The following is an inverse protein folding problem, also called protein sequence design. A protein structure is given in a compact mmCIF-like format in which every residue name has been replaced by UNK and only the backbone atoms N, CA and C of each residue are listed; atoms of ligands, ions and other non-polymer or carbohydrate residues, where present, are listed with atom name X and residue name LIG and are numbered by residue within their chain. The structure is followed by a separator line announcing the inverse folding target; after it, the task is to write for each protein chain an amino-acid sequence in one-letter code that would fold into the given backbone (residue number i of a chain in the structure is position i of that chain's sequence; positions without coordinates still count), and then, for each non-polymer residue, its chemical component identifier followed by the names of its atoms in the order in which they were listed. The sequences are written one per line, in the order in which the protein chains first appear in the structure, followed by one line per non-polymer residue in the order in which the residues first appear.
data_IF_132025765425
#
_entry.id   IF_132025765425
#
_cell.length_a   1.000
_cell.length_b   1.000
_cell.length_c   1.000
_cell.angle_alpha   90.00
_cell.angle_beta   90.00
_cell.angle_gamma   90.00
#
_symmetry.space_group_name_H-M   'P 1'
#
loop_
_entity.id
_entity.type
_entity.pdbx_description
1 polymer ?
#
# COMPACT_ATOMS: atom_id res chain seq x y z
N UNK A 1 24.04 -8.30 -10.84
CA UNK A 1 22.97 -7.68 -10.43
C UNK A 1 22.65 -6.03 -11.08
N UNK A 2 20.91 -5.92 -11.29
CA UNK A 2 21.15 -4.51 -11.78
C UNK A 2 20.41 -4.00 -11.01
N UNK A 3 20.90 -2.14 -10.64
CA UNK A 3 20.00 -1.28 -9.84
C UNK A 3 18.77 -1.32 -10.57
N UNK A 4 17.67 -1.21 -9.68
CA UNK A 4 16.06 -0.65 -10.16
C UNK A 4 15.93 0.70 -9.99
N UNK A 5 16.13 1.28 -11.57
CA UNK A 5 16.29 2.60 -11.68
C UNK A 5 14.62 3.31 -11.17
N UNK A 6 14.59 4.53 -10.73
CA UNK A 6 13.33 5.40 -10.54
C UNK A 6 12.66 5.63 -11.75
N UNK A 7 11.81 4.73 -11.98
CA UNK A 7 10.53 5.21 -13.07
C UNK A 7 9.97 6.69 -13.15
N UNK A 8 9.21 6.95 -12.11
CA UNK A 8 8.68 8.13 -11.62
C UNK A 8 8.70 8.41 -10.09
N UNK A 9 8.35 9.31 -9.52
CA UNK A 9 7.91 9.76 -8.86
C UNK A 9 6.57 10.41 -8.73
N UNK A 10 5.77 10.36 -7.99
CA UNK A 10 4.48 11.06 -7.70
C UNK A 10 4.44 11.57 -6.34
N UNK A 11 3.29 12.89 -6.23
CA UNK A 11 3.21 13.58 -5.28
C UNK A 11 1.67 12.79 -4.97
N UNK A 12 1.33 12.53 -3.35
CA UNK A 12 -0.04 12.04 -3.92
C UNK A 12 -1.71 13.34 -3.34
N UNK A 13 -2.23 13.10 -4.23
CA UNK A 13 -3.44 13.92 -4.47
C UNK A 13 -4.50 13.87 -2.76
N UNK A 14 -4.83 14.77 -2.57
CA UNK A 14 -6.28 15.20 -1.65
C UNK A 14 -7.05 14.37 -1.90
N UNK A 15 -7.72 13.71 -1.33
CA UNK A 15 -8.95 12.92 -1.76
C UNK A 15 -9.75 12.89 -0.77
N UNK A 16 -11.38 12.59 -0.97
CA UNK A 16 -12.35 12.23 0.42
C UNK A 16 -12.89 11.21 -0.66
N UNK A 17 -13.27 10.24 0.46
CA UNK A 17 -13.48 8.50 0.46
C UNK A 17 -14.77 8.55 1.68
N UNK A 18 -15.32 7.75 1.28
CA UNK A 18 -16.39 7.40 2.26
C UNK A 18 -17.70 8.07 2.51
N UNK A 19 -18.01 7.96 4.14
CA UNK A 19 -18.90 9.08 4.26
C UNK A 19 -17.83 10.01 4.52
N UNK A 20 -17.31 11.05 4.13
CA UNK A 20 -16.42 11.96 4.05
C UNK A 20 -14.90 12.01 4.99
N UNK A 21 -14.53 10.44 4.57
CA UNK A 21 -13.23 10.73 5.51
C UNK A 21 -11.96 11.48 3.88
N UNK A 22 -11.13 12.19 4.97
CA UNK A 22 -10.12 12.83 3.97
C UNK A 22 -8.89 12.07 4.06
N UNK A 23 -8.11 12.02 2.68
CA UNK A 23 -6.78 11.11 3.12
C UNK A 23 -6.11 11.73 1.69
N UNK A 24 -4.91 11.09 1.56
CA UNK A 24 -4.31 11.31 0.83
C UNK A 24 -3.78 9.94 -0.15
N UNK A 25 -4.64 10.11 -1.64
CA UNK A 25 -4.18 8.94 -2.65
C UNK A 25 -3.31 9.00 -3.56
N UNK A 26 -2.08 8.02 -3.46
CA UNK A 26 -0.82 7.79 -3.45
C UNK A 26 -1.33 7.15 -5.37
N UNK A 27 -1.99 6.43 -5.57
CA UNK A 27 -2.50 5.94 -6.81
C UNK A 27 -4.04 5.12 -6.92
N UNK A 28 -4.83 5.45 -7.77
CA UNK A 28 -5.76 4.60 -7.79
C UNK A 28 -6.24 4.24 -9.37
N UNK A 29 -7.40 4.62 -9.66
CA UNK A 29 -8.15 4.67 -10.87
C UNK A 29 -7.50 5.58 -12.20
N UNK A 30 -7.46 4.25 -13.03
CA UNK A 30 -6.37 4.77 -13.82
C UNK A 30 -5.18 4.85 -14.32
N UNK A 31 -4.60 4.29 -13.11
CA UNK A 31 -3.08 3.80 -12.94
C UNK A 31 -3.14 2.30 -12.77
N UNK A 32 -3.68 1.12 -13.40
CA UNK A 32 -3.82 -0.15 -13.40
C UNK A 32 -2.49 -1.19 -13.85
N UNK A 33 -2.32 -0.07 -15.29
CA UNK A 33 -1.12 -1.14 -15.31
C UNK A 33 0.31 -0.78 -15.24
N UNK A 34 0.31 0.65 -14.56
CA UNK A 34 1.60 0.68 -14.01
C UNK A 34 1.96 0.50 -12.93
N UNK A 35 0.59 -0.27 -12.23
CA UNK A 35 1.06 -0.76 -10.88
C UNK A 35 0.49 -2.24 -10.60
N UNK A 36 0.06 -3.21 -11.78
CA UNK A 36 -0.25 -4.24 -11.88
C UNK A 36 0.61 -5.06 -10.21
N UNK A 37 -0.20 -5.94 -9.61
CA UNK A 37 -1.07 -5.81 -9.36
C UNK A 37 -1.79 -5.70 -8.74
N UNK A 38 -1.66 -4.03 -7.97
CA UNK A 38 -2.26 -2.92 -7.37
C UNK A 38 -2.87 -2.23 -7.51
N UNK A 39 -4.11 -1.74 -6.99
CA UNK A 39 -5.36 -1.16 -7.90
C UNK A 39 -5.21 0.18 -7.11
N UNK A 40 -5.07 0.77 -5.85
CA UNK A 40 -4.71 2.03 -5.23
C UNK A 40 -3.78 1.56 -4.02
N UNK A 41 -3.89 3.03 -3.72
CA UNK A 41 -2.98 2.97 -2.33
C UNK A 41 -3.38 4.41 -1.72
N UNK A 42 -3.72 4.17 -0.12
CA UNK A 42 -4.63 5.50 0.06
C UNK A 42 -4.01 5.69 1.57
N UNK A 43 -3.03 6.79 2.03
CA UNK A 43 -3.05 7.02 3.47
C UNK A 43 -4.19 7.88 4.27
N UNK A 44 -4.52 7.52 4.99
CA UNK A 44 -5.28 8.09 5.88
C UNK A 44 -5.60 8.60 7.26
N UNK A 45 -4.19 9.42 7.04
CA UNK A 45 -3.61 10.20 8.19
C UNK A 45 -4.13 11.31 8.40
N UNK A 46 -5.06 11.74 9.74
CA UNK A 46 -4.72 12.99 10.11
C UNK A 46 -4.87 13.02 11.65
N UNK A 47 -4.76 14.37 11.99
CA UNK A 47 -4.87 14.46 13.67
C UNK A 47 -6.39 15.32 13.86
N UNK A 48 -7.12 15.63 13.15
CA UNK A 48 -7.80 16.04 13.62
C UNK A 48 -9.13 15.08 13.27
N UNK A 49 -9.90 14.72 14.20
CA UNK A 49 -11.50 13.92 14.50
C UNK A 49 -12.20 13.87 13.11
N UNK A 50 -12.84 15.30 12.89
CA UNK A 50 -13.77 15.37 12.11
C UNK A 50 -13.12 14.63 10.38
N UNK A 51 -12.32 14.62 10.22
CA UNK A 51 -11.08 14.25 8.83
C UNK A 51 -11.50 13.05 8.60
N UNK A 52 -11.69 11.83 9.91
CA UNK A 52 -11.94 10.29 9.42
C UNK A 52 -12.88 9.82 10.68
N UNK A 53 -14.08 10.26 11.15
CA UNK A 53 -14.58 10.11 12.46
C UNK A 53 -15.64 9.93 11.32
N UNK A 54 -16.41 10.01 9.98
CA UNK A 54 -17.61 9.39 9.19
C UNK A 54 -17.50 8.04 8.59
N UNK A 55 -15.91 7.84 8.47
CA UNK A 55 -15.89 6.17 8.63
C UNK A 55 -16.30 5.57 7.37
N UNK A 56 -16.17 4.66 6.78
CA UNK A 56 -16.24 3.83 5.45
C UNK A 56 -17.61 3.23 5.79
N UNK A 57 -18.74 3.37 5.77
CA UNK A 57 -20.15 2.79 5.96
C UNK A 57 -20.10 2.04 4.97
N UNK A 58 -21.11 0.78 5.72
CA UNK A 58 -21.25 -0.22 4.79
C UNK A 58 -21.79 -0.48 3.17
N UNK A 59 -20.45 -0.51 2.55
CA UNK A 59 -19.62 -1.17 0.99
C UNK A 59 -19.61 -2.18 0.69
N UNK A 60 -19.57 -2.69 -0.64
CA UNK A 60 -19.58 -4.02 -1.26
C UNK A 60 -17.90 -4.00 -1.58
N UNK A 61 -17.23 -5.52 -2.10
CA UNK A 61 -16.23 -5.20 -2.34
C UNK A 61 -16.07 -6.51 -3.17
N UNK A 62 -15.81 -6.75 -4.67
CA UNK A 62 -15.64 -7.90 -5.18
C UNK A 62 -14.81 -7.88 -5.90
N UNK A 63 -14.03 -9.29 -6.35
CA UNK A 63 -12.71 -9.67 -7.23
C UNK A 63 -11.19 -8.47 -7.02
N UNK A 64 -11.50 -8.40 -5.66
CA UNK A 64 -9.97 -8.40 -5.38
C UNK A 64 -10.22 -8.25 -3.43
N UNK A 65 -8.38 -7.79 -3.05
CA UNK A 65 -7.71 -8.12 -1.82
C UNK A 65 -8.02 -6.50 -1.02
N UNK A 66 -8.35 -6.46 0.00
CA UNK A 66 -8.20 -5.01 0.89
C UNK A 66 -7.06 -5.41 1.93
N UNK A 67 -6.16 -4.27 2.08
CA UNK A 67 -4.82 -4.47 3.25
C UNK A 67 -5.17 -3.17 3.91
N UNK A 68 -5.50 -3.32 5.15
CA UNK A 68 -5.49 -1.97 5.98
C UNK A 68 -4.25 -2.22 6.83
N UNK A 69 -3.71 -1.46 7.12
CA UNK A 69 -2.55 -1.27 8.14
C UNK A 69 -2.60 0.04 8.91
N UNK A 70 -2.90 0.03 10.12
CA UNK A 70 -2.62 0.88 11.30
C UNK A 70 -1.86 1.16 11.81
N UNK A 71 -1.26 2.42 11.69
CA UNK A 71 -0.06 2.43 12.42
C UNK A 71 0.19 4.02 13.72
N UNK A 72 -1.57 4.23 14.25
CA UNK A 72 -2.25 5.15 15.03
C UNK A 72 -3.32 5.28 15.16
N UNK A 73 -4.04 5.25 16.23
CA UNK A 73 -5.62 4.74 16.23
C UNK A 73 -5.94 3.31 16.67
N UNK A 74 -7.70 3.65 15.93
CA UNK A 74 -7.60 2.56 15.70
C UNK A 74 -9.11 1.96 14.69
N UNK A 75 -9.24 1.32 13.57
CA UNK A 75 -10.09 0.62 13.19
C UNK A 75 -11.25 -0.51 13.70
N UNK A 76 -12.34 0.25 13.99
CA UNK A 76 -13.30 -1.56 14.07
C UNK A 76 -13.78 -1.61 13.12
N UNK A 77 -14.04 -2.66 12.49
CA UNK A 77 -14.68 -3.58 11.51
C UNK A 77 -15.80 -4.54 11.61
N UNK A 78 -17.00 -4.36 10.57
CA UNK A 78 -17.60 -5.67 10.76
C UNK A 78 -18.06 -5.93 9.39
N UNK A 79 -18.73 -7.15 9.12
CA UNK A 79 -18.74 -7.96 7.37
C UNK A 79 -20.30 -8.67 7.16
N UNK A 80 -20.78 -8.73 5.93
CA UNK A 80 -21.81 -9.44 6.11
C UNK A 80 -21.91 -10.86 6.53
N UNK A 81 -20.68 -11.38 6.79
CA UNK A 81 -20.72 -12.68 7.20
C UNK A 81 -20.76 -13.18 8.54
N UNK A 82 -20.90 -11.55 9.34
CA UNK A 82 -20.96 -11.70 10.86
C UNK A 82 -19.48 -11.70 11.63
N UNK A 83 -18.60 -10.90 10.98
CA UNK A 83 -17.38 -11.10 11.35
C UNK A 83 -16.89 -9.25 12.20
N UNK A 84 -16.70 -9.41 12.73
CA UNK A 84 -16.47 -8.14 13.88
C UNK A 84 -14.73 -8.17 14.64
N UNK A 85 -14.44 -7.05 14.38
CA UNK A 85 -13.25 -7.10 14.99
C UNK A 85 -12.33 -5.65 15.02
N UNK A 86 -11.39 -5.17 15.32
CA UNK A 86 -10.68 -4.18 15.48
C UNK A 86 -9.22 -4.79 15.61
N UNK A 87 -8.69 -3.19 14.57
CA UNK A 87 -7.76 -3.26 14.50
C UNK A 87 -6.58 -1.81 15.01
N UNK A 88 -5.99 -2.19 16.17
CA UNK A 88 -5.35 -1.36 16.70
C UNK A 88 -3.70 -0.96 16.14
N UNK A 89 -2.92 -0.07 16.57
CA UNK A 89 -1.48 0.47 16.10
C UNK A 89 -0.65 -0.57 16.00
N UNK A 90 -0.14 -1.01 14.84
CA UNK A 90 0.85 -1.83 14.50
C UNK A 90 0.08 -2.90 13.89
N UNK A 91 -1.37 -3.12 13.57
CA UNK A 91 -2.04 -4.04 13.31
C UNK A 91 -2.54 -3.98 11.48
N UNK A 92 -2.25 -5.39 11.12
CA UNK A 92 -2.92 -5.35 9.60
C UNK A 92 -4.48 -6.66 9.54
N UNK A 93 -5.29 -5.83 8.75
CA UNK A 93 -6.21 -7.25 8.20
C UNK A 93 -5.80 -6.90 6.39
N UNK A 94 -5.80 -8.12 6.28
CA UNK A 94 -6.06 -8.86 5.09
C UNK A 94 -7.03 -9.44 4.49
N UNK A 95 -8.22 -8.78 4.03
CA UNK A 95 -9.09 -9.01 3.69
C UNK A 95 -9.41 -9.64 2.31
N UNK A 96 -9.35 -10.97 1.92
CA UNK A 96 -9.76 -11.54 0.40
C UNK A 96 -11.59 -11.24 -0.06
N UNK A 97 -11.88 -10.21 -0.62
CA UNK A 97 -13.10 -9.82 -1.11
C UNK A 97 -13.80 -11.15 -1.69
N UNK A 98 -13.26 -11.51 -3.07
CA UNK A 98 -13.33 -12.61 -3.78
C UNK A 98 -14.97 -12.13 -4.70
N UNK A 99 -15.91 -13.42 -4.23
CA UNK A 99 -16.93 -13.38 -5.20
C UNK A 99 -18.15 -12.79 -4.37
N UNK A 100 -17.46 -11.52 -3.57
CA UNK A 100 -18.56 -10.77 -2.84
C UNK A 100 -18.84 -10.29 -1.21
N UNK A 101 -18.56 -9.39 -0.60
CA UNK A 101 -18.33 -9.27 0.53
C UNK A 101 -18.92 -7.67 1.12
N UNK A 102 -19.62 -7.36 1.83
CA UNK A 102 -20.39 -6.12 2.11
C UNK A 102 -19.59 -5.55 3.53
N UNK A 103 -19.08 -4.67 3.76
CA UNK A 103 -18.33 -4.45 5.60
C UNK A 103 -18.51 -2.76 5.51
N UNK A 104 -17.86 -2.51 6.50
CA UNK A 104 -17.67 -1.01 7.07
C UNK A 104 -16.59 -1.44 7.85
N UNK A 105 -15.65 0.17 7.80
CA UNK A 105 -14.69 0.09 8.99
C UNK A 105 -14.79 1.39 9.29
N UNK A 106 -14.82 2.16 10.10
CA UNK A 106 -14.81 3.12 11.58
C UNK A 106 -13.80 3.33 11.83
N UNK A 107 -12.92 4.29 11.75
CA UNK A 107 -11.63 4.67 12.12
C UNK A 107 -12.04 5.67 13.47
N UNK A 108 -11.11 5.76 14.74
CA UNK A 108 -11.22 6.13 15.74
C UNK A 108 -9.80 6.53 16.12
N UNK A 109 -9.22 7.74 16.75
CA UNK A 109 -8.00 8.18 17.03
C UNK A 109 -7.79 7.62 18.15
N UNK A 110 -6.49 8.07 18.47
CA UNK A 110 -5.68 7.53 19.88
C UNK A 110 -6.16 8.58 20.90
N UNK A 111 -5.68 8.72 22.22
CA UNK A 111 -5.56 9.46 23.24
C UNK A 111 -5.56 11.23 22.78
N UNK A 112 -4.86 11.30 21.94
CA UNK A 112 -4.40 12.51 21.27
C UNK A 112 -5.60 12.69 19.37
N UNK A 113 -5.82 12.10 19.44
CA UNK A 113 -6.87 12.13 18.32
C UNK A 113 -6.00 11.82 17.27
N UNK A 114 -5.15 11.62 17.22
CA UNK A 114 -4.36 11.24 16.22
C UNK A 114 -4.99 9.46 15.44
N UNK A 115 -5.36 9.48 13.99
CA UNK A 115 -5.30 8.57 13.13
C UNK A 115 -4.49 8.64 12.20
N UNK A 116 -3.59 6.92 11.78
CA UNK A 116 -2.90 6.95 10.82
C UNK A 116 -2.93 5.36 10.16
N UNK A 117 -3.41 5.44 8.86
CA UNK A 117 -3.68 3.68 8.57
C UNK A 117 -3.23 4.28 6.82
N UNK A 118 -2.70 3.11 6.58
CA UNK A 118 -2.85 2.60 5.02
C UNK A 118 -4.11 1.78 4.37
N UNK A 119 -4.37 1.77 3.22
CA UNK A 119 -5.42 1.42 2.93
C UNK A 119 -5.15 0.59 1.18
N UNK A 120 -4.53 -0.41 0.97
CA UNK A 120 -3.64 -0.99 -0.40
C UNK A 120 -5.16 -2.02 -0.97
N UNK A 121 -5.56 -1.59 -2.58
CA UNK A 121 -6.04 -3.11 -2.93
C UNK A 121 -5.03 -3.29 -3.83
N UNK A 122 -5.22 -5.31 -3.68
CA UNK A 122 -4.73 -6.16 -4.48
C UNK A 122 -5.70 -6.49 -5.55
N UNK A 123 -5.29 -6.65 -7.03
CA UNK A 123 -6.45 -7.36 -7.84
C UNK A 123 -6.06 -8.88 -7.69
N UNK A 124 -7.33 -9.55 -8.01
CA UNK A 124 -7.48 -10.59 -7.97
C UNK A 124 -7.34 -11.60 -9.35
N UNK A 125 -6.35 -12.43 -9.88
CA UNK A 125 -6.49 -12.93 -10.78
C UNK A 125 -8.56 -13.62 -11.71
N UNK A 126 -8.61 -13.24 -12.63
CA UNK A 126 -9.56 -14.25 -13.56
C UNK A 126 -9.40 -15.09 -12.43
N UNK A 127 -8.84 -16.43 -12.38
CA UNK A 127 -9.11 -17.79 -11.62
C UNK A 127 -9.61 -17.78 -10.39
N UNK A 128 -9.25 -16.47 -9.65
CA UNK A 128 -9.70 -16.49 -8.11
C UNK A 128 -10.43 -14.92 -7.92
N UNK A 129 -11.50 -14.17 -8.70
CA UNK A 129 -11.92 -13.13 -8.67
C UNK A 129 -13.23 -13.76 -7.96
N UNK A 130 -13.75 -15.03 -7.98
CA UNK A 130 -15.44 -15.52 -7.69
C UNK A 130 -14.82 -16.33 -6.69
N UNK A 131 -13.35 -16.21 -5.69
CA UNK A 131 -13.78 -17.04 -4.37
C UNK A 131 -13.56 -16.90 -3.06
N UNK A 132 -13.91 -17.61 -2.38
CA UNK A 132 -14.92 -17.75 -1.09
C UNK A 132 -14.06 -16.41 -0.58
N UNK A 133 -14.87 -15.07 0.21
CA UNK A 133 -14.55 -13.98 1.14
C UNK A 133 -13.77 -14.71 2.22
N UNK A 134 -12.52 -14.46 2.65
CA UNK A 134 -11.61 -14.53 3.84
C UNK A 134 -11.14 -13.19 4.44
N UNK A 135 -10.83 -13.69 5.69
CA UNK A 135 -9.71 -12.21 6.99
C UNK A 135 -9.20 -13.17 7.14
N UNK A 136 -7.65 -12.18 7.03
CA UNK A 136 -6.82 -12.64 7.95
C UNK A 136 -6.29 -11.46 8.92
N UNK A 137 -6.69 -11.67 10.15
CA UNK A 137 -6.28 -10.45 10.82
C UNK A 137 -4.98 -10.58 11.81
N UNK A 138 -3.99 -9.79 11.43
CA UNK A 138 -2.75 -9.92 11.74
C UNK A 138 -2.45 -8.81 13.37
N UNK A 139 -2.28 -9.47 14.24
CA UNK A 139 -1.69 -8.37 15.44
C UNK A 139 -0.29 -7.96 15.26
N UNK A 140 0.02 -6.55 15.85
CA UNK A 140 0.77 -6.14 15.32
C UNK A 140 1.88 -7.21 15.99
N UNK A 141 1.80 -7.91 16.90
CA UNK A 141 2.83 -8.95 17.72
C UNK A 141 3.50 -9.99 16.68
N UNK A 142 2.44 -10.43 15.77
CA UNK A 142 3.02 -11.52 15.03
C UNK A 142 3.30 -11.15 13.56
N UNK A 143 3.82 -9.83 13.82
CA UNK A 143 4.25 -9.07 12.16
C UNK A 143 5.94 -8.98 12.83
N UNK A 144 6.85 -10.02 12.11
CA UNK A 144 8.22 -10.04 12.73
C UNK A 144 8.93 -8.38 12.02
N UNK A 145 10.21 -8.36 13.13
CA UNK A 145 10.44 -7.07 13.13
C UNK A 145 12.24 -7.81 12.82
N UNK A 146 12.50 -6.80 11.79
CA UNK A 146 14.18 -7.13 11.53
C UNK A 146 14.88 -5.45 12.02
N UNK A 147 16.17 -5.80 12.84
CA UNK A 147 16.93 -4.43 12.97
C UNK A 147 18.42 -5.02 12.60
N UNK A 148 19.32 -4.15 11.36
CA UNK A 148 20.14 -4.55 10.32
C UNK A 148 21.60 -3.44 11.87
N UNK A 149 22.50 -4.18 11.22
CA UNK A 149 23.60 -3.39 12.29
C UNK A 149 23.46 -2.02 12.05
N UNK A 150 23.40 -1.52 10.63
CA UNK A 150 23.25 -0.16 10.48
C UNK A 150 22.49 0.77 11.28
N UNK A 151 21.72 -0.47 11.99
CA UNK A 151 20.09 0.21 12.48
C UNK A 151 18.70 0.27 11.75
N UNK A 152 18.84 0.19 10.57
CA UNK A 152 17.64 0.02 9.31
C UNK A 152 16.82 -1.18 9.73
N UNK A 153 15.70 -0.96 9.82
CA UNK A 153 14.67 -1.68 10.57
C UNK A 153 13.40 -1.98 9.43
N UNK A 154 12.98 -3.06 9.43
CA UNK A 154 11.76 -4.02 8.61
C UNK A 154 10.73 -4.64 9.04
N UNK A 155 9.65 -4.41 9.29
CA UNK A 155 8.44 -5.06 9.79
C UNK A 155 7.66 -5.64 8.34
N UNK A 156 7.89 -6.64 8.31
CA UNK A 156 7.37 -7.73 7.38
C UNK A 156 6.01 -8.32 7.76
N UNK A 157 4.87 -7.60 6.51
CA UNK A 157 3.57 -7.79 6.83
C UNK A 157 3.24 -9.14 5.75
N UNK A 158 4.14 -9.24 4.69
CA UNK A 158 3.65 -10.41 3.27
C UNK A 158 4.77 -10.28 2.76
N UNK A 159 5.23 -11.66 2.40
CA UNK A 159 6.40 -12.29 1.88
C UNK A 159 7.38 -12.79 2.44
N UNK A 160 9.14 -12.59 2.26
CA UNK A 160 10.14 -12.66 2.77
C UNK A 160 11.13 -11.36 2.46
N UNK A 161 11.48 -10.99 3.57
CA UNK A 161 12.17 -10.09 3.46
C UNK A 161 13.92 -10.05 4.64
N UNK A 162 14.62 -9.88 4.21
CA UNK A 162 16.22 -10.17 4.79
C UNK A 162 15.80 -11.60 5.89
N UNK A 163 15.67 -12.17 5.78
CA UNK A 163 15.50 -13.86 6.19
C UNK A 163 14.38 -14.23 7.17
N UNK A 164 13.26 -13.54 7.08
CA UNK A 164 12.26 -13.84 7.68
C UNK A 164 10.86 -13.57 6.91
N UNK A 165 9.90 -14.22 6.70
CA UNK A 165 8.52 -14.66 6.25
C UNK A 165 7.45 -13.88 7.52
N UNK A 166 6.97 -12.83 6.61
CA UNK A 166 5.79 -12.32 7.31
C UNK A 166 4.04 -13.46 7.74
N UNK A 167 3.79 -13.24 8.12
CA UNK A 167 2.53 -13.80 8.49
C UNK A 167 1.21 -14.08 7.23
N UNK A 168 1.33 -12.83 6.55
CA UNK A 168 0.39 -13.37 5.50
C UNK A 168 0.71 -14.06 5.00
N UNK A 169 -0.22 -15.18 4.36
CA UNK A 169 -0.16 -16.29 3.18
C UNK A 169 -1.43 -16.96 2.40
N UNK A 170 -1.51 -17.47 1.64
CA UNK A 170 -2.34 -17.73 0.80
C UNK A 170 -2.87 -16.90 -0.09
N UNK A 171 -2.04 -15.46 -0.63
CA UNK A 171 -2.86 -14.43 -1.62
C UNK A 171 -2.17 -14.46 -3.08
N UNK A 172 -3.32 -13.94 -3.82
CA UNK A 172 -3.09 -13.65 -5.27
C UNK A 172 -1.47 -12.93 -5.50
N UNK A 173 -0.89 -13.15 -6.30
CA UNK A 173 0.10 -12.32 -7.46
C UNK A 173 1.55 -11.98 -6.34
N UNK A 174 1.95 -13.18 -5.16
CA UNK A 174 3.27 -13.06 -4.47
C UNK A 174 3.39 -12.02 -3.76
N UNK A 175 2.49 -11.32 -3.40
CA UNK A 175 3.09 -10.31 -2.79
C UNK A 175 4.00 -9.54 -1.59
N UNK A 176 4.85 -8.52 -1.87
CA UNK A 176 5.84 -8.58 -0.94
C UNK A 176 5.13 -7.08 -0.41
N UNK A 177 4.67 -7.03 1.46
CA UNK A 177 4.45 -5.59 1.67
C UNK A 177 5.15 -5.11 3.20
N UNK A 178 6.50 -4.08 2.97
CA UNK A 178 7.24 -4.62 4.02
C UNK A 178 7.16 -2.75 4.48
N UNK A 179 7.45 -2.33 5.81
CA UNK A 179 7.42 -1.31 6.34
C UNK A 179 9.12 -0.95 6.66
N UNK A 180 9.78 -0.13 5.90
CA UNK A 180 10.96 -0.41 6.06
C UNK A 180 11.80 1.49 6.64
N UNK A 181 12.58 1.26 7.90
CA UNK A 181 12.99 2.28 7.92
C UNK A 181 14.39 2.53 7.64
N UNK A 182 14.46 3.77 7.84
CA UNK A 182 16.37 3.96 7.48
C UNK A 182 16.89 4.73 7.93
N UNK A 183 17.85 4.86 8.97
CA UNK A 183 18.33 5.81 9.92
C UNK A 183 18.75 7.29 9.25
N UNK A 184 19.09 7.93 10.00
CA UNK A 184 19.78 9.42 9.45
C UNK A 184 21.02 9.05 8.53
N UNK A 185 21.10 9.65 7.21
CA UNK A 185 22.04 9.46 6.39
C UNK A 185 22.78 8.21 5.65
N UNK A 186 22.22 7.03 6.27
CA UNK A 186 22.35 5.50 6.24
C UNK A 186 21.48 5.57 4.52
N UNK A 187 22.74 4.30 3.99
CA UNK A 187 22.30 3.79 2.75
C UNK A 187 22.16 2.88 2.54
N UNK A 188 20.75 1.91 2.19
CA UNK A 188 20.37 0.75 2.10
C UNK A 188 20.30 0.13 0.75
N UNK A 189 20.88 -0.98 0.04
CA UNK A 189 20.37 -2.06 -0.65
C UNK A 189 19.40 -2.58 -0.42
N UNK A 190 18.28 -2.96 -0.90
CA UNK A 190 16.87 -3.75 -1.13
C UNK A 190 16.60 -4.28 -2.70
N UNK A 191 16.66 -5.35 -2.20
CA UNK A 191 16.95 -6.65 -3.19
C UNK A 191 14.99 -7.27 -3.75
N UNK A 192 14.85 -7.02 -4.58
CA UNK A 192 13.53 -7.27 -5.59
C UNK A 192 13.91 -8.05 -6.82
N UNK A 193 12.94 -8.44 -6.72
CA UNK A 193 13.37 -9.88 -8.23
C UNK A 193 13.02 -8.99 -9.14
N UNK A 194 13.33 -9.58 -10.32
CA UNK A 194 12.86 -8.54 -11.74
C UNK A 194 11.78 -8.54 -12.20
N UNK A 195 11.15 -10.03 -11.78
CA UNK A 195 10.05 -10.41 -12.34
C UNK A 195 8.50 -9.64 -11.60
N UNK A 196 8.92 -8.40 -10.87
CA UNK A 196 7.67 -7.93 -9.88
C UNK A 196 7.82 -5.90 -10.34
N UNK A 197 6.48 -5.95 -10.47
CA UNK A 197 6.62 -4.31 -10.10
C UNK A 197 6.89 -3.90 -9.11
N UNK A 198 7.16 -3.08 -8.71
CA UNK A 198 7.78 -2.30 -7.32
C UNK A 198 7.81 -0.95 -7.18
N UNK A 199 6.97 -0.55 -5.80
CA UNK A 199 6.84 0.87 -5.41
C UNK A 199 7.29 1.26 -4.03
N UNK A 200 8.06 2.42 -3.45
CA UNK A 200 8.67 2.64 -2.37
C UNK A 200 7.24 3.70 -2.26
N UNK A 201 6.73 4.50 -0.94
CA UNK A 201 5.47 4.87 -0.75
C UNK A 201 6.34 5.79 0.84
N UNK A 202 6.46 6.88 0.34
CA UNK A 202 7.27 7.52 1.57
C UNK A 202 6.17 8.36 2.34
N UNK A 203 6.19 7.80 4.30
CA UNK A 203 5.24 8.65 5.09
C UNK A 203 5.83 8.56 6.17
N UNK A 204 7.02 9.17 6.35
CA UNK A 204 7.95 9.73 6.73
C UNK A 204 9.39 10.13 7.04
N UNK A 205 10.25 11.49 7.47
CA UNK A 205 11.24 12.16 6.35
C UNK A 205 11.44 11.98 5.23
N UNK A 206 12.68 11.88 4.74
CA UNK A 206 12.88 12.28 3.05
C UNK A 206 14.31 11.09 2.64
N UNK A 207 14.43 11.15 1.75
CA UNK A 207 15.24 10.43 1.22
C UNK A 207 15.95 10.40 -0.67
N UNK A 208 16.41 10.05 -1.56
CA UNK A 208 16.88 9.69 -2.39
C UNK A 208 17.00 8.04 -2.86
N UNK A 209 16.03 7.76 -3.95
CA UNK A 209 15.98 6.29 -4.42
C UNK A 209 16.69 6.08 -5.95
N UNK A 210 17.84 7.28 -5.87
CA UNK A 210 18.20 7.17 -7.28
C UNK A 210 19.89 6.39 -6.82
N UNK A 211 20.65 5.76 -7.69
CA UNK A 211 21.80 5.82 -7.72
C UNK A 211 22.93 6.65 -8.18
N UNK A 212 23.79 7.04 -7.31
CA UNK A 212 24.94 7.86 -8.15
C UNK A 212 25.62 7.69 -9.43
N UNK A 213 25.11 6.53 -9.68
CA UNK A 213 25.95 5.91 -10.49
C UNK A 213 24.92 6.37 -12.22
N UNK A 214 23.96 6.34 -11.65
CA UNK A 214 23.07 7.17 -12.72
C UNK A 214 23.64 8.87 -13.65
N UNK A 215 24.12 8.36 -14.88
CA UNK A 215 24.62 9.62 -15.41
C UNK A 215 23.59 11.02 -15.21
N UNK A 216 23.82 11.43 -14.23
CA UNK A 216 23.44 12.87 -14.29
C UNK A 216 24.28 13.67 -15.35
N UNK A 217 23.12 14.50 -15.91
CA UNK A 217 23.96 15.48 -16.66
C UNK A 217 24.82 15.75 -15.63
N UNK A 218 25.69 16.20 -17.22
CA UNK A 218 27.07 16.33 -16.42
C UNK A 218 26.38 18.23 -16.12
N UNK A 219 26.29 18.99 -15.23
CA UNK A 219 26.58 20.29 -15.23
C UNK A 219 27.31 20.55 -14.83
N UNK A 220 27.70 21.16 -16.44
CA UNK A 220 29.42 21.58 -16.95
C UNK A 220 29.05 23.29 -16.33
N UNK A 221 29.70 23.69 -15.34
CA UNK A 221 29.72 24.92 -14.79
C UNK A 221 28.42 25.23 -13.80
N UNK A 222 28.18 24.46 -13.09
CA UNK A 222 26.84 25.26 -11.58
C UNK A 222 27.92 25.46 -11.02
N UNK A 223 28.44 26.77 -10.24
CA UNK A 223 28.48 27.36 -9.25
C UNK A 223 28.22 26.04 -8.28
N UNK A 224 29.45 25.51 -7.18
CA UNK A 224 28.39 24.67 -6.00
C UNK A 224 28.30 26.00 -5.15
N UNK A 225 26.91 26.19 -4.87
CA UNK A 225 26.44 26.96 -3.61
C UNK A 225 27.13 26.06 -2.49
N UNK A 226 27.77 26.51 -1.69
CA UNK A 226 28.06 25.97 -0.57
C UNK A 226 27.14 25.62 0.70
N UNK A 227 26.06 26.52 0.36
CA UNK A 227 24.84 26.66 1.36
C UNK A 227 22.95 25.82 0.72
N UNK A 228 23.71 25.31 -0.51
CA UNK A 228 22.81 24.43 -1.31
C UNK A 228 22.09 23.50 -0.20
N UNK A 229 20.97 23.67 0.04
CA UNK A 229 20.31 22.47 0.84
C UNK A 229 20.26 21.24 -0.02
N UNK A 230 20.53 20.30 0.13
CA UNK A 230 20.42 19.09 -0.20
C UNK A 230 18.71 19.00 -0.70
N UNK A 231 18.61 18.20 -1.84
CA UNK A 231 16.86 18.45 -2.49
C UNK A 231 17.05 17.10 -2.92
N UNK A 232 16.25 16.46 -1.79
CA UNK A 232 15.33 14.76 -1.72
C UNK A 232 14.70 14.58 -2.60
N UNK A 233 14.83 13.67 -3.70
CA UNK A 233 13.61 13.42 -4.40
C UNK A 233 12.69 12.50 -4.00
N UNK A 234 12.33 12.26 -2.87
CA UNK A 234 11.20 11.85 -1.88
C UNK A 234 11.61 12.05 -0.54
N UNK A 235 9.95 12.56 -0.60
CA UNK A 235 9.52 13.08 0.80
C UNK A 235 8.18 12.55 1.29
N UNK A 236 7.91 12.87 2.56
CA UNK A 236 6.75 12.61 3.40
C UNK A 236 5.79 12.77 1.95
N UNK A 237 4.56 11.98 1.69
CA UNK A 237 3.60 12.00 1.08
C UNK A 237 4.34 11.55 -0.47
N UNK A 238 5.50 10.92 -0.69
CA UNK A 238 5.90 11.25 -2.17
C UNK A 238 5.76 9.01 -2.32
N UNK A 239 5.31 8.74 -3.80
CA UNK A 239 4.71 7.36 -4.56
C UNK A 239 6.28 7.55 -5.53
N UNK A 240 7.16 6.57 -4.98
CA UNK A 240 8.14 6.27 -5.93
C UNK A 240 8.24 5.03 -6.69
N UNK A 241 7.50 5.23 -8.15
CA UNK A 241 7.59 3.90 -8.49
C UNK A 241 8.79 3.34 -9.66
N UNK A 242 9.24 2.34 -9.55
CA UNK A 242 10.62 1.28 -9.87
C UNK A 242 10.46 1.41 -11.30
N UNK A 243 11.44 1.28 -12.27
CA UNK A 243 11.53 0.31 -13.79
C UNK A 243 12.18 -1.55 -12.73
N UNK A 244 12.42 -1.94 -14.31
CA UNK A 244 12.78 -3.07 -13.71
C UNK A 244 14.22 -3.15 -13.37
N UNK A 245 14.44 -4.36 -12.31
CA UNK A 245 15.89 -4.35 -11.71
C UNK A 245 16.33 -5.31 -10.45
N UNK A 246 16.96 -5.78 -9.78
CA UNK A 246 17.43 -6.56 -8.85
C UNK A 246 17.61 -5.75 -7.65
N UNK A 247 17.60 -4.27 -7.48
CA UNK A 247 17.88 -3.58 -6.36
C UNK A 247 17.83 -2.45 -6.22
N UNK A 248 16.85 -1.91 -5.39
CA UNK A 248 16.77 -0.59 -4.86
C UNK A 248 17.27 0.08 -4.04
N UNK A 249 18.04 0.84 -4.31
CA UNK A 249 19.30 2.02 -3.17
C UNK A 249 18.33 3.16 -3.00
N UNK A 250 18.44 3.29 -1.42
CA UNK A 250 17.78 4.30 -1.08
C UNK A 250 18.93 5.00 -0.32
N UNK A 251 18.94 6.05 -0.33
CA UNK A 251 19.84 7.16 0.68
C UNK A 251 18.85 8.06 1.35
N UNK A 252 19.00 7.93 3.16
CA UNK A 252 18.28 8.61 4.10
C UNK A 252 18.69 10.07 3.89
N UNK A 253 18.05 11.20 4.34
CA UNK A 253 18.15 12.17 4.73
C UNK A 253 18.32 12.41 6.11
N UNK A 254 18.56 13.22 6.74
CA UNK A 254 19.45 14.32 7.97
C UNK A 254 18.40 13.42 8.98
N UNK A 255 16.85 13.44 8.66
CA UNK A 255 15.81 12.95 9.59
C UNK A 255 15.46 11.53 9.48
N UNK A 256 16.48 10.63 8.19
CA UNK A 256 16.33 9.37 8.03
C UNK A 256 14.86 9.05 6.95
N UNK A 257 14.76 7.97 6.95
CA UNK A 257 13.18 7.74 5.63
C UNK A 257 12.48 6.61 6.20
N UNK A 258 11.22 6.57 6.35
CA UNK A 258 10.12 5.20 6.66
C UNK A 258 9.11 5.40 5.04
N UNK A 259 9.28 4.09 5.06
CA UNK A 259 8.44 3.87 3.90
C UNK A 259 7.97 2.48 3.49
N UNK A 260 6.35 2.56 2.84
CA UNK A 260 6.20 1.20 2.76
C UNK A 260 6.87 0.60 1.58
N UNK A 261 7.25 -0.30 1.57
CA UNK A 261 8.37 -1.49 -0.04
C UNK A 261 6.97 -2.30 -0.13
N UNK A 262 6.54 -2.07 -1.24
CA UNK A 262 5.48 -3.07 -2.05
C UNK A 262 5.80 -3.38 -3.48
N UNK A 263 5.56 -4.47 -3.60
CA UNK A 263 6.11 -5.78 -4.61
C UNK A 263 5.44 -7.01 -4.90
N UNK A 264 5.24 -7.29 -6.35
CA UNK A 264 3.98 -8.29 -6.65
C UNK A 264 4.26 -8.69 -8.00
N UNK A 265 3.68 -9.87 -8.46
CA UNK A 265 3.93 -10.28 -9.40
C UNK A 265 2.81 -9.88 -10.76
N UNK A 266 2.92 -9.16 -11.50
CA UNK A 266 1.49 -8.48 -12.43
C UNK A 266 1.13 -10.00 -12.81
N UNK A 267 -0.18 -9.29 -12.77
CA UNK A 267 -1.35 -10.47 -13.59
C UNK A 267 -1.11 -10.38 -14.89
N UNK A 268 -1.46 -8.86 -15.58
CA UNK A 268 -0.90 -8.87 -17.28
C UNK A 268 -2.79 -9.22 -17.49
N UNK A 269 -3.57 -8.97 -16.82
CA UNK A 269 -4.87 -9.42 -17.17
C UNK A 269 -5.82 -8.02 -17.50
N UNK A 270 -6.68 -8.28 -18.27
CA UNK A 270 -7.74 -6.81 -18.41
C UNK A 270 -8.43 -6.46 -17.21
N UNK A 271 -8.51 -5.13 -16.79
CA UNK A 271 -9.39 -4.56 -15.70
C UNK A 271 -10.07 -3.75 -16.33
N UNK A 272 -11.54 -4.36 -15.45
CA UNK A 272 -13.22 -3.44 -15.54
C UNK A 272 -13.59 -3.04 -14.16
N UNK A 273 -13.19 -2.01 -14.09
CA UNK A 273 -13.46 -1.46 -12.35
C UNK A 273 -14.51 -0.01 -12.61
N UNK A 274 -15.37 -0.21 -11.24
CA UNK A 274 -16.25 0.48 -10.62
C UNK A 274 -16.35 0.64 -9.50
N UNK A 275 -16.19 1.40 -9.13
CA UNK A 275 -16.46 2.03 -7.22
C UNK A 275 -15.44 0.93 -6.62
N UNK A 276 -15.49 -0.27 -5.54
CA UNK A 276 -15.47 -1.07 -5.25
C UNK A 276 -15.32 -2.18 -5.71
N UNK A 277 -15.87 -2.59 -7.06
CA UNK A 277 -16.16 -3.74 -7.74
C UNK A 277 -15.25 -3.86 -8.82
N UNK A 278 -14.36 -4.39 -8.75
CA UNK A 278 -12.83 -4.87 -9.89
C UNK A 278 -13.46 -6.59 -10.45
N UNK A 279 -13.56 -6.68 -11.94
CA UNK A 279 -13.65 -7.83 -12.22
C UNK A 279 -12.33 -7.52 -13.95
N UNK A 280 -12.93 -8.22 -14.76
CA UNK A 280 -12.13 -8.64 -16.02
C UNK A 280 -12.49 -8.03 -17.10
N UNK A 281 -14.20 -8.01 -16.96
CA UNK A 281 -14.65 -7.58 -18.55
C UNK A 281 -16.04 -7.07 -17.98
N UNK A 282 -16.37 -5.95 -18.54
CA UNK A 282 -17.69 -5.07 -18.82
C UNK A 282 -18.90 -6.28 -18.49
N UNK A 283 -18.95 -7.62 -18.68
CA UNK A 283 -20.00 -7.67 -18.80
C UNK A 283 -19.68 -8.80 -17.31
N UNK A 284 -18.85 -8.74 -16.91
CA UNK A 284 -19.23 -9.55 -14.97
C UNK A 284 -19.25 -7.81 -14.72
N UNK A 285 -18.68 -7.08 -14.51
CA UNK A 285 -19.13 -6.10 -13.74
C UNK A 285 -19.99 -5.70 -13.93
N UNK A 286 -20.83 -5.41 -15.02
CA UNK A 286 -22.22 -5.34 -15.15
C UNK A 286 -23.27 -6.77 -14.50
N UNK A 287 -22.68 -7.35 -14.67
CA UNK A 287 -23.34 -8.41 -14.02
C UNK A 287 -23.52 -8.46 -11.84
N UNK A 288 -22.27 -7.92 -11.73
CA UNK A 288 -22.09 -7.32 -10.27
C UNK A 288 -22.59 -6.99 -9.72
N UNK A 289 -22.81 -5.17 -10.48
CA UNK A 289 -24.14 -4.61 -10.09
C UNK A 289 -25.18 -4.63 -10.42
N UNK A 290 -25.83 -5.56 -11.48
CA UNK A 290 -27.00 -6.35 -10.81
C UNK A 290 -27.25 -6.81 -10.17
N UNK A 291 -26.31 -7.65 -9.67
CA UNK A 291 -26.51 -8.83 -8.56
C UNK A 291 -26.47 -7.92 -7.25
N UNK A 292 -25.78 -6.88 -7.03
CA UNK A 292 -26.03 -5.95 -5.51
C UNK A 292 -27.55 -5.34 -5.66
N UNK A 293 -27.43 -4.88 -6.85
CA UNK A 293 -29.32 -4.13 -7.18
C UNK A 293 -30.35 -5.24 -6.46
N UNK A 294 -30.17 -5.93 -6.65
CA UNK A 294 -31.30 -7.24 -6.74
C UNK A 294 -30.82 -8.03 -5.24
N UNK A 295 -29.86 -7.85 -4.54
CA UNK A 295 -29.80 -8.10 -3.23
C UNK A 295 -29.07 -9.87 -2.87
N UNK A 296 -28.68 -10.27 -4.32
CA UNK A 296 -28.01 -11.26 -4.87
C UNK A 296 -26.53 -11.41 -4.60
N UNK A 297 -26.04 -10.24 -4.45
CA UNK A 297 -24.13 -10.13 -4.14
C UNK A 297 -23.68 -11.11 -3.29
N UNK A 298 -24.06 -10.81 -2.14
CA UNK A 298 -23.69 -12.02 -1.34
C UNK A 298 -24.00 -13.24 -1.51
N UNK A 299 -23.03 -14.24 -2.04
CA UNK A 299 -23.30 -15.83 -2.10
C UNK A 299 -22.88 -16.70 -1.19
N UNK A 300 -22.64 -15.94 0.17
CA UNK A 300 -21.75 -17.02 1.03
C UNK A 300 -22.39 -16.28 2.48
N UNK A 301 -23.31 -16.45 3.55
CA UNK A 301 -24.01 -16.31 4.52
C UNK A 301 -24.64 -17.64 5.40
#
# INVERSE_FOLDING_TARGET
MSLRPVKQIFETKPTVEGAGVKLQRAFGFGKTAEFDPFLLLDDFRSDNPADYLAGFPWHPHRGIETITYVLAGEVAHGDSLGNKGRMTAGDVQWMTAGSGILHQEMPKGDAEGRMHGFQLWANLPASLKMTDPRYQDIPAAAIPEVTEDDGSRARIICGEFWGKKGPVEGVAADPRYVDISVPPGKRKRIQVETTRNAFAYVFAGAGTFRDASMPRAVLTESAVDPNATPVYDAKNHSLVLFDQGDEIVVQAGPEGIRFLLVSGKPLEEPVAWYGPIVMNTDAELRQAVSELQNGTFIRHG
#
